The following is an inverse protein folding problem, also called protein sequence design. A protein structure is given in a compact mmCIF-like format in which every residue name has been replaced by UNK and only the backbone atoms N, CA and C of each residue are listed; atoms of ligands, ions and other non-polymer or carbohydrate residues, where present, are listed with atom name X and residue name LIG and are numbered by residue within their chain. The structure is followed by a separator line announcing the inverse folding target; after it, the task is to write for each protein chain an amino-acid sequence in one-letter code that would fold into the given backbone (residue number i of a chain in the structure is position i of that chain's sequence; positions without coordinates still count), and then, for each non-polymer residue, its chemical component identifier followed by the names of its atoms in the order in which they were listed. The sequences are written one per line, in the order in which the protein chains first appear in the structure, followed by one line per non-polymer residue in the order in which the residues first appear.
data_IF_912464939775
#
_entry.id   IF_912464939775
#
_cell.length_a   1.000
_cell.length_b   1.000
_cell.length_c   1.000
_cell.angle_alpha   90.00
_cell.angle_beta   90.00
_cell.angle_gamma   90.00
#
_symmetry.space_group_name_H-M   'P 1'
#
loop_
_entity.id
_entity.type
_entity.pdbx_description
1 polymer ?
#
# COMPACT_ATOMS: atom_id res chain seq x y z
N UNK A 1 -7.70 -5.58 -9.58
CA UNK A 1 -8.58 -5.26 -7.69
C UNK A 1 -10.43 -5.39 -7.58
N UNK A 2 -10.75 -5.07 -9.02
CA UNK A 2 -12.09 -5.91 -8.58
C UNK A 2 -12.55 -7.53 -8.50
N UNK A 3 -11.44 -7.99 -7.97
CA UNK A 3 -11.68 -9.42 -7.97
C UNK A 3 -11.16 -10.04 -6.09
N UNK A 4 -10.72 -8.48 -5.70
CA UNK A 4 -10.13 -8.52 -4.44
C UNK A 4 -12.02 -7.83 -3.38
N UNK A 5 -11.46 -8.79 -2.19
CA UNK A 5 -12.49 -8.82 -1.25
C UNK A 5 -11.92 -8.14 0.27
N UNK A 6 -13.06 -7.55 1.15
CA UNK A 6 -13.10 -7.11 2.21
C UNK A 6 -11.56 -7.93 2.94
N UNK A 7 -10.81 -7.35 3.62
CA UNK A 7 -9.47 -7.44 3.89
C UNK A 7 -8.55 -8.42 3.27
N UNK A 8 -8.47 -8.53 2.08
CA UNK A 8 -7.85 -8.36 0.84
C UNK A 8 -6.65 -7.74 0.79
N UNK A 9 -4.98 -7.80 0.75
CA UNK A 9 -4.13 -6.81 0.55
C UNK A 9 -3.59 -6.27 0.08
N UNK A 10 -3.57 -5.21 -0.66
CA UNK A 10 -2.43 -5.15 -2.34
C UNK A 10 -0.94 -4.18 -1.45
N UNK A 11 -0.26 -4.73 -2.13
CA UNK A 11 1.64 -4.34 -2.19
C UNK A 11 1.82 -3.14 -2.98
N UNK A 12 2.04 -2.11 -2.50
CA UNK A 12 2.77 -1.09 -3.48
C UNK A 12 3.97 -1.18 -3.50
N UNK A 13 5.09 -1.10 -3.99
CA UNK A 13 6.29 -1.31 -3.93
C UNK A 13 7.36 -1.07 -4.86
N UNK A 14 8.66 -0.35 -4.55
CA UNK A 14 9.68 0.41 -5.84
C UNK A 14 10.27 -0.54 -6.43
N UNK A 15 10.85 -0.27 -7.80
CA UNK A 15 11.35 -1.07 -8.64
C UNK A 15 12.64 -1.84 -8.00
N UNK A 16 13.20 -1.75 -7.16
CA UNK A 16 13.93 -2.54 -6.30
C UNK A 16 13.61 -3.95 -5.58
N UNK A 17 12.18 -3.48 -5.22
CA UNK A 17 11.62 -4.35 -4.50
C UNK A 17 11.41 -6.35 -5.05
N UNK A 18 11.64 -7.21 -4.09
CA UNK A 18 11.82 -8.23 -5.09
C UNK A 18 10.47 -9.08 -5.50
N UNK A 19 9.55 -8.11 -6.15
CA UNK A 19 8.04 -8.70 -6.31
C UNK A 19 7.76 -9.53 -6.60
N UNK A 20 8.84 -10.58 -7.73
CA UNK A 20 8.56 -11.62 -8.86
C UNK A 20 9.00 -12.46 -7.85
N UNK A 21 9.60 -12.81 -6.80
CA UNK A 21 10.28 -13.79 -5.92
C UNK A 21 8.77 -13.83 -4.54
N UNK A 22 8.85 -12.44 -4.31
CA UNK A 22 7.89 -12.61 -3.37
C UNK A 22 6.16 -12.28 -3.47
N UNK A 23 6.04 -12.10 -4.87
CA UNK A 23 4.77 -11.65 -5.13
C UNK A 23 3.83 -12.81 -5.77
N UNK A 24 2.64 -13.37 -5.28
CA UNK A 24 1.93 -14.45 -5.44
C UNK A 24 1.22 -14.11 -7.00
N UNK A 25 0.46 -12.63 -7.34
CA UNK A 25 0.18 -11.77 -8.39
C UNK A 25 0.96 -10.48 -8.44
N UNK A 26 1.87 -10.46 -9.77
CA UNK A 26 2.37 -9.32 -9.76
C UNK A 26 2.18 -8.24 -11.24
N UNK A 27 1.57 -7.04 -10.79
CA UNK A 27 1.19 -6.04 -11.75
C UNK A 27 2.49 -5.39 -11.61
N UNK A 28 2.64 -5.15 -12.96
CA UNK A 28 3.45 -3.98 -13.47
C UNK A 28 2.93 -3.00 -13.81
N UNK A 29 3.58 -1.20 -12.94
CA UNK A 29 3.39 -0.16 -13.86
C UNK A 29 4.24 0.60 -13.96
N UNK A 30 5.47 0.44 -14.46
CA UNK A 30 7.06 0.98 -14.11
C UNK A 30 7.09 2.02 -14.60
N UNK A 31 5.67 3.33 -15.32
CA UNK A 31 5.96 4.31 -15.55
C UNK A 31 5.38 5.34 -14.65
N UNK A 32 5.21 4.65 -13.64
CA UNK A 32 4.32 5.54 -12.71
C UNK A 32 5.83 5.22 -11.13
N UNK A 33 5.49 6.39 -10.18
CA UNK A 33 6.24 6.35 -8.99
C UNK A 33 5.14 6.03 -8.06
N UNK A 34 5.73 5.47 -6.73
CA UNK A 34 5.00 4.68 -5.83
C UNK A 34 3.80 5.12 -5.61
N UNK A 35 3.73 6.77 -4.83
CA UNK A 35 2.55 7.54 -4.64
C UNK A 35 2.07 7.82 -5.77
N UNK A 36 2.39 7.93 -6.84
CA UNK A 36 1.18 8.26 -8.00
C UNK A 36 0.59 6.87 -8.22
N UNK A 37 0.61 5.48 -8.33
CA UNK A 37 0.30 4.46 -8.20
C UNK A 37 -0.71 4.70 -7.11
N UNK A 38 -0.27 4.80 -6.24
CA UNK A 38 -1.20 5.22 -4.46
C UNK A 38 -2.77 5.81 -4.92
N UNK A 39 -1.91 6.93 -5.58
CA UNK A 39 -2.90 7.65 -5.68
C UNK A 39 -4.27 7.61 -6.41
N UNK A 40 -3.44 6.72 -7.77
CA UNK A 40 -4.31 6.51 -8.58
C UNK A 40 -5.31 4.90 -8.11
N UNK A 41 -4.43 4.25 -7.19
CA UNK A 41 -5.58 3.16 -6.92
C UNK A 41 -6.36 3.33 -5.49
N UNK A 42 -6.04 4.54 -5.14
CA UNK A 42 -7.16 4.78 -3.87
C UNK A 42 -8.27 5.26 -4.31
N UNK A 43 -8.56 5.48 -5.27
CA UNK A 43 -9.89 6.54 -6.36
C UNK A 43 -10.49 5.23 -6.53
N UNK A 44 -10.15 4.41 -5.88
CA UNK A 44 -11.32 2.74 -6.70
C UNK A 44 -10.94 1.77 -5.11
N UNK A 45 -10.05 1.73 -4.25
CA UNK A 45 -9.72 1.05 -3.45
C UNK A 45 -10.28 1.81 -2.29
N UNK A 46 -11.15 1.13 -1.32
CA UNK A 46 -11.66 1.71 -0.10
C UNK A 46 -10.40 1.36 1.28
N UNK A 47 -10.14 1.53 1.99
CA UNK A 47 -9.60 1.19 2.97
C UNK A 47 -10.05 0.85 4.20
N UNK A 48 -9.67 -0.37 4.83
CA UNK A 48 -10.65 -1.26 6.12
C UNK A 48 -10.41 -0.09 7.29
N UNK A 49 -11.08 0.38 7.71
CA UNK A 49 -11.12 1.32 9.06
C UNK A 49 -11.42 0.59 10.24
N UNK A 50 -11.74 -0.70 9.71
CA UNK A 50 -11.98 -1.76 10.63
C UNK A 50 -10.53 -2.45 11.36
N UNK A 51 -10.01 -2.69 10.81
CA UNK A 51 -8.45 -2.83 10.87
C UNK A 51 -7.33 -1.79 11.36
N UNK A 52 -6.86 -1.96 12.44
CA UNK A 52 -5.24 -1.04 12.84
C UNK A 52 -4.45 -1.43 12.70
N UNK A 53 -3.40 -1.28 12.04
CA UNK A 53 -3.64 -0.96 10.72
C UNK A 53 -3.81 -1.15 9.68
N UNK A 54 -4.57 0.11 8.93
CA UNK A 54 -4.60 -0.58 7.21
C UNK A 54 -4.34 -0.23 6.16
N UNK A 55 -2.67 0.74 6.56
CA UNK A 55 -1.89 1.27 6.16
C UNK A 55 -0.41 0.81 6.65
N UNK A 56 0.48 0.12 5.93
CA UNK A 56 1.77 -0.73 6.19
C UNK A 56 2.84 0.59 5.50
N UNK A 57 3.83 -0.04 6.15
CA UNK A 57 4.99 0.42 5.32
C UNK A 57 6.50 -0.01 5.62
N UNK A 58 7.71 0.25 5.42
CA UNK A 58 9.03 -0.16 5.38
C UNK A 58 9.73 0.32 6.29
N UNK A 59 10.21 0.15 7.35
CA UNK A 59 10.93 0.56 8.15
C UNK A 59 12.54 0.89 7.39
N UNK A 60 13.04 1.78 7.90
CA UNK A 60 14.79 1.85 7.47
C UNK A 60 15.77 0.97 8.18
N UNK A 61 16.34 0.21 7.45
CA UNK A 61 17.03 -0.61 7.57
C UNK A 61 18.41 0.29 8.79
N UNK A 62 17.98 -0.82 10.32
CA UNK A 62 19.05 0.28 11.42
C UNK A 62 18.52 1.79 11.85
N UNK A 63 17.53 2.11 11.34
CA UNK A 63 16.81 3.15 11.43
C UNK A 63 15.32 3.26 11.81
N UNK A 64 14.37 2.70 12.77
CA UNK A 64 13.11 2.60 12.49
C UNK A 64 12.62 3.66 12.95
N UNK A 65 12.81 4.55 13.35
CA UNK A 65 12.19 5.92 13.32
C UNK A 65 12.41 7.27 12.33
N UNK A 66 12.76 6.75 11.35
CA UNK A 66 13.55 7.54 10.11
C UNK A 66 12.48 7.55 9.53
N UNK A 67 12.07 8.33 8.28
CA UNK A 67 10.25 8.57 7.74
C UNK A 67 11.07 8.32 6.40
N UNK A 68 11.30 7.75 5.05
CA UNK A 68 11.32 7.80 3.54
C UNK A 68 10.78 8.64 3.32
N UNK A 69 11.73 9.57 2.03
CA UNK A 69 11.29 10.20 1.45
C UNK A 69 9.70 9.84 0.73
N UNK A 70 9.89 8.55 -0.01
CA UNK A 70 8.26 7.95 -0.51
C UNK A 70 7.45 7.88 0.64
N UNK A 71 7.61 7.35 1.57
CA UNK A 71 6.25 7.47 2.75
C UNK A 71 6.08 8.70 3.21
N UNK A 72 6.94 9.57 3.18
CA UNK A 72 6.19 11.18 3.37
C UNK A 72 5.22 11.58 2.33
N UNK A 73 5.88 10.89 1.03
CA UNK A 73 4.48 11.62 -0.33
C UNK A 73 3.45 10.65 -0.14
N UNK A 74 3.30 9.45 0.53
CA UNK A 74 2.32 8.81 0.61
C UNK A 74 1.14 8.86 1.68
N UNK A 75 1.79 9.97 3.03
CA UNK A 75 1.06 10.65 3.45
C UNK A 75 0.62 11.34 3.24
N UNK A 76 1.18 12.33 2.24
CA UNK A 76 0.42 13.47 1.23
C UNK A 76 -0.90 13.03 0.35
N UNK A 77 -0.58 11.65 -0.04
CA UNK A 77 -1.72 10.96 -0.73
C UNK A 77 -2.84 10.59 -0.21
N UNK A 78 -2.52 9.97 1.37
CA UNK A 78 -3.55 9.52 1.68
C UNK A 78 -4.15 11.09 2.58
N UNK A 79 -3.64 11.87 2.93
CA UNK A 79 -4.14 13.32 3.34
C UNK A 79 -5.13 13.96 2.46
N UNK A 80 -5.09 13.93 0.76
CA UNK A 80 -5.80 14.10 -0.20
C UNK A 80 -6.72 13.62 -0.38
N UNK A 81 -6.77 12.23 -0.26
CA UNK A 81 -8.06 11.72 -0.18
C UNK A 81 -8.89 11.75 1.33
N UNK A 82 -8.42 12.14 2.03
CA UNK A 82 -8.99 12.46 3.31
C UNK A 82 -8.96 10.98 4.02
N UNK A 83 -7.99 10.41 3.99
CA UNK A 83 -7.38 9.37 4.87
C UNK A 83 -6.06 9.83 5.95
N UNK A 84 -5.52 10.86 5.81
CA UNK A 84 -4.67 11.27 6.91
C UNK A 84 -4.22 11.35 8.40
N UNK A 85 -5.64 10.73 8.51
CA UNK A 85 -5.96 10.09 9.97
C UNK A 85 -5.88 8.78 10.44
N UNK A 86 -6.07 7.83 9.32
CA UNK A 86 -5.60 6.53 9.66
C UNK A 86 -4.19 6.36 10.44
N UNK A 87 -4.37 5.23 11.30
CA UNK A 87 -3.24 4.47 11.74
C UNK A 87 -2.53 3.76 10.83
N UNK A 88 -1.13 4.20 11.07
CA UNK A 88 -0.38 3.31 10.11
C UNK A 88 0.60 2.91 11.13
N UNK A 89 1.70 1.45 10.59
CA UNK A 89 2.58 1.03 11.00
C UNK A 89 3.67 0.64 9.92
N UNK A 90 5.06 1.13 10.54
CA UNK A 90 5.95 0.54 9.65
C UNK A 90 6.82 -0.76 10.43
N UNK A 91 6.86 -1.72 9.28
CA UNK A 91 7.22 -2.79 9.52
C UNK A 91 8.68 -3.28 9.24
N UNK A 92 9.33 -4.09 9.69
CA UNK A 92 10.76 -4.24 9.27
C UNK A 92 10.50 -5.45 7.88
N UNK A 93 11.75 -4.97 7.28
CA UNK A 93 11.87 -5.73 5.88
C UNK A 93 11.28 -7.06 5.59
N UNK A 94 11.51 -8.07 6.58
CA UNK A 94 11.11 -9.57 6.18
C UNK A 94 10.14 -9.69 6.29
N UNK A 95 9.14 -8.75 7.92
CA UNK A 95 7.85 -8.58 8.35
C UNK A 95 7.10 -7.83 7.09
N UNK A 96 7.27 -7.01 6.10
CA UNK A 96 6.98 -6.44 5.52
C UNK A 96 7.11 -7.37 3.74
N UNK A 97 7.96 -8.22 3.52
CA UNK A 97 8.18 -9.71 2.42
C UNK A 97 6.71 -10.34 2.85
N UNK A 98 6.95 -10.58 4.05
CA UNK A 98 5.80 -11.95 4.41
C UNK A 98 4.37 -11.40 4.19
N UNK A 99 4.05 -9.85 4.81
CA UNK A 99 3.05 -9.99 4.78
C UNK A 99 2.74 -9.72 2.99
N UNK A 100 3.18 -9.01 2.08
CA UNK A 100 3.04 -9.16 0.58
C UNK A 100 2.90 -10.48 0.24
N UNK A 101 4.26 -11.37 0.48
CA UNK A 101 4.13 -12.80 0.18
C UNK A 101 2.52 -13.51 -0.04
N UNK A 102 1.56 -12.90 0.81
CA UNK A 102 0.26 -13.22 1.55
C UNK A 102 -0.90 -12.32 0.72
N UNK A 103 -0.60 -11.42 0.02
CA UNK A 103 -1.26 -10.36 -0.58
C UNK A 103 -1.81 -10.72 -1.60
N UNK A 104 -2.97 -10.34 -1.91
CA UNK A 104 -3.67 -10.89 -3.07
C UNK A 104 -2.87 -10.34 -4.44
N UNK A 105 -2.52 -9.09 -4.19
CA UNK A 105 -1.39 -8.66 -5.92
C UNK A 105 -0.55 -8.03 -5.03
N UNK A 106 1.38 -7.92 -5.90
CA UNK A 106 2.07 -6.68 -5.73
C UNK A 106 2.04 -5.57 -6.77
N UNK A 107 1.91 -5.05 -7.06
CA UNK A 107 1.72 -3.84 -7.18
C UNK A 107 3.43 -2.80 -7.95
N UNK A 108 4.42 -3.43 -8.95
CA UNK A 108 5.38 -3.09 -8.62
C UNK A 108 5.60 -1.64 -9.66
N UNK A 109 6.04 -0.35 -9.06
CA UNK A 109 6.04 0.22 -9.61
C UNK A 109 7.71 0.79 -10.04
N UNK A 110 7.58 2.22 -10.89
CA UNK A 110 9.41 2.60 -11.24
C UNK A 110 9.66 3.64 -10.84
N UNK A 111 9.22 3.29 -8.99
CA UNK A 111 10.07 3.78 -8.32
C UNK A 111 11.23 3.97 -7.67
N UNK A 112 11.77 4.79 -7.72
CA UNK A 112 13.74 4.40 -7.62
C UNK A 112 14.18 5.00 -5.95
N UNK A 113 13.23 5.52 -5.42
CA UNK A 113 14.07 5.85 -4.11
C UNK A 113 13.45 4.45 -3.40
N UNK A 114 14.49 4.33 -2.60
CA UNK A 114 14.26 3.34 -1.69
C UNK A 114 13.38 3.56 -0.38
N UNK A 115 12.60 2.26 -0.16
CA UNK A 115 11.76 1.98 0.77
C UNK A 115 10.41 2.75 0.28
N UNK A 116 10.26 2.76 -0.56
CA UNK A 116 8.49 3.25 -1.59
C UNK A 116 7.69 2.29 -1.56
N UNK A 117 7.79 1.70 -0.29
CA UNK A 117 6.65 0.61 -0.42
C UNK A 117 5.38 0.90 0.65
N UNK A 118 4.21 0.24 0.34
CA UNK A 118 3.12 0.77 1.12
C UNK A 118 2.01 -0.51 0.66
N UNK A 119 1.78 -1.02 2.12
CA UNK A 119 0.31 -2.48 1.83
C UNK A 119 -0.78 -1.46 2.58
N UNK A 120 -1.76 -1.96 1.67
CA UNK A 120 -2.99 -1.10 2.13
C UNK A 120 -4.16 -2.66 2.20
N UNK A 121 -4.84 -2.26 3.32
CA UNK A 121 -6.32 -3.57 3.64
C UNK A 121 -7.52 -3.39 3.08
N UNK A 122 -7.81 -3.87 2.16
CA UNK A 122 -9.47 -3.45 1.19
C UNK A 122 -10.17 -3.13 2.37
N UNK A 123 -11.09 -2.22 2.50
CA UNK A 123 -11.96 -2.05 3.20
C UNK A 123 -13.42 -2.45 2.22
N UNK A 124 -14.90 -2.18 2.58
CA UNK A 124 -16.07 -2.69 2.01
C UNK A 124 -16.23 -1.65 0.99
N UNK A 125 -16.77 -1.72 -0.05
CA UNK A 125 -17.10 -0.78 -1.20
C UNK A 125 -18.42 -0.08 -0.77
N UNK A 126 -18.68 1.08 -0.27
CA UNK A 126 -19.81 1.65 0.30
C UNK A 126 -20.36 2.60 -1.03
N UNK A 127 -20.91 2.04 -1.94
CA UNK A 127 -21.59 2.14 -3.17
C UNK A 127 -23.13 2.02 -2.68
N UNK A 128 -23.18 1.31 -1.88
CA UNK A 128 -24.88 0.90 -1.65
C UNK A 128 -25.34 2.18 -1.02
N UNK A 129 -26.94 2.77 -1.08
CA UNK A 129 -27.33 3.77 -0.21
C UNK A 129 -28.87 3.22 -0.57
N UNK A 130 -29.41 2.50 0.88
CA UNK A 130 -30.55 2.06 1.27
C UNK A 130 -31.37 2.85 1.08
N UNK A 131 -32.54 2.84 0.18
CA UNK A 131 -33.70 3.20 -0.15
C UNK A 131 -34.35 4.14 1.05
N UNK A 132 -34.64 5.23 1.21
CA UNK A 132 -35.39 5.51 2.55
C UNK A 132 -36.97 5.16 2.64
#
# INVERSE_FOLDING_TARGET
MLSMGHGDELAIVDANFPAATVGRRVIALPGADAPTALDAILTVFPLDDSVNPAVLTMEVAGDPTATPDPVVAFFAVLTGHGLGDLPFRALRRYAFYERARDAFAVVRTGELRPYGNVLLVKGVVNSYTPMP
#
